data_IF_982731829024
#
_entry.id   IF_982731829024
#
_cell.length_a   1.000
_cell.length_b   1.000
_cell.length_c   1.000
_cell.angle_alpha   90.00
_cell.angle_beta   90.00
_cell.angle_gamma   90.00
#
_symmetry.space_group_name_H-M   'P 1'
#
loop_
_entity.id
_entity.type
_entity.pdbx_description
1 polymer ?
#
# COMPACT_ATOMS: atom_id res chain seq x y z
N UNK A 1 -44.14 10.78 11.70
CA UNK A 1 -42.91 11.37 10.57
C UNK A 1 -43.03 10.89 9.44
N UNK A 2 -42.85 11.69 8.42
CA UNK A 2 -43.02 11.24 7.06
C UNK A 2 -41.46 11.25 6.91
N UNK A 3 -41.06 9.98 6.46
CA UNK A 3 -39.83 9.87 6.06
C UNK A 3 -38.98 10.52 5.06
N UNK A 4 -38.48 11.22 4.92
CA UNK A 4 -37.51 11.68 4.26
C UNK A 4 -37.29 10.83 2.77
N UNK A 5 -38.06 11.16 1.95
CA UNK A 5 -37.48 10.19 0.79
C UNK A 5 -36.49 10.52 0.05
N UNK A 6 -35.82 9.68 -0.30
CA UNK A 6 -34.58 9.95 -0.99
C UNK A 6 -34.45 10.63 -2.26
N UNK A 7 -35.40 10.89 -3.20
CA UNK A 7 -35.90 11.50 -3.88
C UNK A 7 -35.74 12.61 -4.40
N UNK A 8 -36.02 13.40 -3.23
CA UNK A 8 -36.56 14.99 -2.75
C UNK A 8 -35.18 15.31 -2.83
N UNK A 9 -34.45 14.86 -2.73
CA UNK A 9 -32.91 15.86 -2.41
C UNK A 9 -32.60 15.98 -3.90
N UNK A 10 -31.53 17.67 -3.76
CA UNK A 10 -30.77 17.79 -4.78
C UNK A 10 -30.26 17.11 -5.50
N UNK A 11 -29.52 17.05 -6.41
CA UNK A 11 -28.73 16.50 -7.35
C UNK A 11 -27.41 16.10 -6.67
N UNK A 12 -26.77 17.86 -5.92
CA UNK A 12 -25.68 17.36 -5.45
C UNK A 12 -25.52 16.63 -4.23
N UNK A 13 -26.51 16.99 -3.70
CA UNK A 13 -26.77 15.81 -1.89
C UNK A 13 -26.56 14.86 -2.48
N UNK A 14 -27.51 14.10 -3.58
CA UNK A 14 -26.84 13.00 -3.88
C UNK A 14 -25.66 12.62 -4.40
N UNK A 15 -25.05 13.18 -4.85
CA UNK A 15 -23.76 13.35 -5.54
C UNK A 15 -23.31 12.78 -4.06
N UNK A 16 -23.08 13.75 -3.29
CA UNK A 16 -22.51 13.30 -1.93
C UNK A 16 -22.66 12.29 -1.49
N UNK A 17 -23.74 12.00 -1.02
CA UNK A 17 -24.40 10.47 -0.37
C UNK A 17 -23.43 9.13 -1.02
N UNK A 18 -23.25 9.43 -2.22
CA UNK A 18 -23.33 8.14 -3.18
C UNK A 18 -21.23 8.23 -3.47
N UNK A 19 -20.63 9.28 -3.25
CA UNK A 19 -19.04 9.64 -2.85
C UNK A 19 -19.06 8.46 -1.79
N UNK A 20 -19.70 8.77 -0.51
CA UNK A 20 -19.43 7.67 1.03
C UNK A 20 -19.65 6.17 0.34
N UNK A 21 -20.69 5.93 -0.75
CA UNK A 21 -21.01 4.51 -0.42
C UNK A 21 -20.01 3.63 -0.91
N UNK A 22 -20.28 2.33 -0.99
CA UNK A 22 -19.39 1.49 -0.64
C UNK A 22 -19.73 0.82 -2.33
N UNK A 23 -18.83 -0.01 -3.49
CA UNK A 23 -19.13 -0.36 -4.27
C UNK A 23 -20.34 -1.33 -4.02
N UNK A 24 -20.35 -2.33 -3.33
CA UNK A 24 -21.45 -3.14 -3.29
C UNK A 24 -22.93 -2.53 -3.10
N UNK A 25 -22.73 -1.42 -2.08
CA UNK A 25 -24.29 -0.62 -1.82
C UNK A 25 -24.58 -0.06 -2.98
N UNK A 26 -23.53 0.51 -4.18
CA UNK A 26 -23.65 1.19 -5.46
C UNK A 26 -24.29 0.02 -6.00
N UNK A 27 -23.72 -0.94 -6.23
CA UNK A 27 -24.82 -1.74 -7.25
C UNK A 27 -26.09 -1.75 -7.04
N UNK A 28 -26.20 -2.38 -5.65
CA UNK A 28 -27.43 -2.38 -5.37
C UNK A 28 -28.70 -1.07 -5.86
N UNK A 29 -27.95 -0.04 -6.24
CA UNK A 29 -28.70 1.28 -6.41
C UNK A 29 -28.98 1.45 -8.12
N UNK A 30 -27.82 0.42 -8.74
CA UNK A 30 -28.09 0.31 -10.19
C UNK A 30 -29.85 -0.52 -10.55
N UNK A 31 -30.31 -1.62 -9.67
CA UNK A 31 -31.42 -2.00 -10.02
C UNK A 31 -32.66 -0.54 -9.79
N UNK A 32 -32.36 -0.11 -9.65
CA UNK A 32 -33.56 1.50 -8.68
C UNK A 32 -33.14 2.12 -10.12
N UNK A 33 -34.23 2.76 -10.95
CA UNK A 33 -34.27 3.25 -11.91
C UNK A 33 -33.79 4.95 -11.68
N UNK A 34 -34.60 5.07 -10.92
CA UNK A 34 -34.35 7.11 -10.44
C UNK A 34 -33.04 6.94 -9.99
N UNK A 35 -32.21 6.07 -9.76
CA UNK A 35 -30.66 6.09 -8.88
C UNK A 35 -29.72 5.67 -9.73
N UNK A 36 -30.54 4.61 -11.12
CA UNK A 36 -29.49 3.63 -11.56
C UNK A 36 -28.27 5.04 -12.44
N UNK A 37 -28.53 6.01 -13.30
CA UNK A 37 -27.70 7.09 -13.67
C UNK A 37 -26.58 7.18 -12.28
N UNK A 38 -26.70 7.91 -11.52
CA UNK A 38 -26.46 8.27 -10.20
C UNK A 38 -25.48 7.00 -9.92
N UNK A 39 -25.78 6.10 -9.40
CA UNK A 39 -24.73 5.14 -9.52
C UNK A 39 -23.62 4.40 -10.29
N UNK A 40 -24.21 4.09 -11.42
CA UNK A 40 -23.33 3.97 -12.70
C UNK A 40 -22.17 5.22 -12.62
N UNK A 41 -23.09 7.06 -12.48
CA UNK A 41 -21.75 7.77 -12.43
C UNK A 41 -20.90 7.66 -11.37
N UNK A 42 -21.17 7.25 -10.30
CA UNK A 42 -19.92 7.30 -9.39
C UNK A 42 -19.10 5.68 -9.45
N UNK A 43 -19.96 4.64 -9.68
CA UNK A 43 -18.84 3.06 -10.08
C UNK A 43 -17.74 3.12 -11.15
N UNK A 44 -18.45 3.71 -12.21
CA UNK A 44 -17.81 4.44 -13.69
C UNK A 44 -16.65 5.72 -13.23
N UNK A 45 -16.82 6.41 -12.49
CA UNK A 45 -15.94 7.50 -12.00
C UNK A 45 -14.57 7.61 -12.29
N UNK A 46 -14.05 6.35 -12.17
CA UNK A 46 -12.57 5.74 -12.39
C UNK A 46 -12.58 4.56 -12.79
N UNK A 47 -12.29 4.32 -14.20
CA UNK A 47 -11.89 2.66 -15.01
C UNK A 47 -10.64 2.52 -15.41
N UNK A 48 -10.50 1.72 -15.65
CA UNK A 48 -9.33 0.38 -16.06
C UNK A 48 -9.75 0.61 -17.80
N UNK A 49 -8.69 0.93 -18.49
CA UNK A 49 -8.72 0.35 -20.24
C UNK A 49 -7.59 -0.87 -20.17
N UNK A 50 -8.02 -2.15 -19.98
CA UNK A 50 -6.85 -3.17 -20.10
C UNK A 50 -6.44 -3.90 -21.64
N UNK A 51 -7.47 -3.66 -22.53
CA UNK A 51 -7.23 -3.89 -24.05
C UNK A 51 -6.15 -3.06 -24.26
N UNK A 52 -5.30 -4.38 -25.38
CA UNK A 52 -4.38 -3.41 -26.41
C UNK A 52 -4.99 -3.13 -27.33
N UNK A 53 -4.13 -1.85 -28.04
CA UNK A 53 -4.82 -1.60 -29.18
C UNK A 53 -4.61 -2.23 -30.19
N UNK A 54 -5.57 -3.01 -30.64
CA UNK A 54 -6.01 -3.61 -31.52
C UNK A 54 -5.66 -3.49 -32.92
N UNK A 55 -4.50 -3.70 -33.16
CA UNK A 55 -4.07 -3.22 -34.57
C UNK A 55 -5.16 -3.29 -35.88
N UNK A 56 -5.30 -1.85 -36.57
CA UNK A 56 -6.41 -1.21 -37.44
C UNK A 56 -7.12 -2.30 -38.22
N UNK A 57 -6.52 -3.28 -38.28
CA UNK A 57 -6.56 -4.48 -39.32
C UNK A 57 -7.91 -5.18 -38.81
N UNK A 58 -8.06 -5.46 -37.25
CA UNK A 58 -8.97 -6.06 -36.75
C UNK A 58 -10.26 -5.07 -36.33
N UNK A 59 -10.32 -4.04 -36.49
CA UNK A 59 -11.49 -3.51 -36.07
C UNK A 59 -12.56 -4.05 -36.91
N UNK A 60 -12.34 -3.88 -38.24
CA UNK A 60 -13.83 -4.33 -39.36
C UNK A 60 -13.76 -5.97 -39.32
N UNK A 61 -13.73 -6.66 -38.43
CA UNK A 61 -14.12 -8.14 -38.71
C UNK A 61 -14.69 -8.00 -37.00
N UNK A 62 -16.08 -8.66 -37.49
CA UNK A 62 -16.72 -9.16 -36.20
C UNK A 62 -16.99 -9.57 -35.39
N UNK A 63 -15.81 -10.79 -35.78
CA UNK A 63 -15.75 -11.88 -34.89
C UNK A 63 -14.31 -11.39 -34.04
N UNK A 64 -15.12 -11.20 -32.77
CA UNK A 64 -13.77 -10.53 -31.60
C UNK A 64 -13.35 -12.18 -31.88
N UNK A 65 -12.03 -12.56 -31.46
CA UNK A 65 -11.69 -13.53 -31.39
C UNK A 65 -11.61 -14.07 -29.58
N UNK A 66 -12.35 -14.94 -29.32
CA UNK A 66 -12.89 -15.46 -28.24
C UNK A 66 -12.37 -16.39 -27.14
N UNK A 67 -10.66 -15.96 -27.82
CA UNK A 67 -9.46 -16.60 -27.65
C UNK A 67 -7.82 -15.84 -27.88
N UNK A 68 -8.16 -14.41 -27.49
CA UNK A 68 -7.00 -13.91 -27.20
C UNK A 68 -6.41 -14.49 -25.68
N UNK A 69 -5.37 -15.22 -26.51
CA UNK A 69 -4.54 -16.16 -25.01
C UNK A 69 -3.63 -15.10 -24.83
N UNK A 70 -4.32 -14.60 -23.43
CA UNK A 70 -3.58 -13.36 -22.90
C UNK A 70 -2.07 -14.26 -22.50
N UNK A 71 -0.78 -13.31 -23.09
CA UNK A 71 0.41 -13.51 -23.03
C UNK A 71 0.65 -13.91 -21.69
N UNK A 72 1.21 -14.25 -20.91
CA UNK A 72 0.69 -15.15 -19.15
C UNK A 72 0.77 -14.08 -18.17
N UNK A 73 -0.05 -14.44 -17.58
CA UNK A 73 0.36 -13.50 -15.74
C UNK A 73 0.99 -12.65 -15.88
N UNK A 74 1.42 -11.64 -16.52
CA UNK A 74 2.56 -10.05 -16.20
C UNK A 74 1.91 -10.34 -14.64
N UNK A 75 2.64 -10.30 -13.96
CA UNK A 75 2.57 -9.69 -12.22
C UNK A 75 2.18 -8.27 -12.13
N UNK A 76 1.17 -8.13 -12.82
CA UNK A 76 0.32 -6.91 -12.62
C UNK A 76 0.54 -6.21 -11.20
N UNK A 77 0.75 -5.11 -10.61
CA UNK A 77 0.36 -5.39 -8.89
C UNK A 77 -1.05 -5.43 -8.98
N UNK A 78 -1.32 -6.03 -8.06
CA UNK A 78 -2.56 -6.42 -7.17
C UNK A 78 -3.61 -5.44 -8.26
N UNK A 79 -4.67 -6.70 -8.86
CA UNK A 79 -5.65 -5.62 -9.63
C UNK A 79 -6.39 -4.96 -8.90
N UNK A 80 -6.66 -3.94 -9.53
CA UNK A 80 -7.37 -2.64 -8.50
C UNK A 80 -9.07 -3.37 -8.67
N UNK A 81 -9.77 -4.09 -8.58
CA UNK A 81 -10.69 -4.32 -8.42
C UNK A 81 -12.04 -3.86 -8.06
N UNK A 82 -11.50 -2.66 -7.40
CA UNK A 82 -12.72 -2.06 -7.22
C UNK A 82 -12.88 -1.09 -8.45
N UNK A 83 -12.28 -1.14 -9.55
CA UNK A 83 -12.30 -0.11 -10.63
C UNK A 83 -13.01 -1.28 -12.07
N UNK A 84 -13.96 -0.83 -12.47
CA UNK A 84 -14.79 -1.24 -13.71
C UNK A 84 -13.91 -1.39 -15.35
N UNK A 85 -13.32 -2.09 -15.62
CA UNK A 85 -12.59 -2.84 -16.94
C UNK A 85 -13.52 -2.96 -18.01
N UNK A 86 -12.44 -2.14 -18.80
CA UNK A 86 -12.79 -1.75 -20.45
C UNK A 86 -12.02 -2.49 -21.36
N UNK A 87 -12.20 -3.30 -22.33
CA UNK A 87 -10.96 -3.57 -23.19
C UNK A 87 -10.62 -2.70 -24.03
N UNK A 88 -11.21 -1.78 -24.46
CA UNK A 88 -10.68 -0.68 -24.97
C UNK A 88 -10.61 0.97 -25.16
N UNK A 89 -10.54 1.68 -25.28
CA UNK A 89 -10.98 3.11 -25.24
C UNK A 89 -12.63 3.60 -25.89
N UNK A 90 -12.58 2.66 -27.30
CA UNK A 90 -14.18 2.56 -27.92
C UNK A 90 -15.22 1.93 -27.05
N UNK A 91 -15.14 0.70 -26.32
CA UNK A 91 -16.08 0.19 -25.35
C UNK A 91 -16.43 1.14 -24.21
N UNK A 92 -15.36 1.45 -23.85
CA UNK A 92 -15.79 2.99 -23.02
C UNK A 92 -16.72 4.14 -23.27
N UNK A 93 -16.46 4.37 -25.05
CA UNK A 93 -17.17 5.66 -24.95
C UNK A 93 -18.53 4.75 -25.32
N UNK A 94 -18.74 3.93 -26.56
CA UNK A 94 -19.84 2.75 -26.32
C UNK A 94 -20.83 2.87 -25.21
N UNK A 95 -20.14 2.85 -24.38
CA UNK A 95 -20.84 2.48 -22.80
C UNK A 95 -21.43 3.84 -22.27
N UNK A 96 -20.15 4.47 -22.09
CA UNK A 96 -20.66 5.75 -21.69
C UNK A 96 -21.54 6.41 -22.71
N UNK A 97 -22.01 6.27 -24.15
CA UNK A 97 -23.21 7.11 -24.77
C UNK A 97 -24.36 6.21 -24.23
N UNK A 98 -24.38 4.98 -24.39
CA UNK A 98 -25.46 4.16 -24.36
C UNK A 98 -26.18 4.12 -23.44
N UNK A 99 -25.27 4.40 -22.13
CA UNK A 99 -26.39 5.06 -20.39
C UNK A 99 -26.36 6.02 -20.01
N UNK A 100 -25.75 7.28 -21.57
CA UNK A 100 -25.90 8.60 -21.43
C UNK A 100 -25.19 9.39 -19.82
N UNK A 101 -24.18 8.86 -19.68
CA UNK A 101 -23.15 8.98 -18.81
C UNK A 101 -21.93 10.20 -19.53
N UNK A 102 -21.57 10.92 -18.78
CA UNK A 102 -20.26 11.46 -18.80
C UNK A 102 -19.17 11.04 -18.98
N UNK A 103 -17.93 11.00 -19.68
CA UNK A 103 -16.83 10.43 -19.92
C UNK A 103 -15.80 10.16 -17.89
N UNK A 104 -15.55 9.22 -17.78
CA UNK A 104 -14.88 9.04 -16.59
C UNK A 104 -13.58 10.45 -16.17
N UNK A 105 -13.72 10.86 -15.23
CA UNK A 105 -12.80 11.84 -15.18
C UNK A 105 -11.32 11.27 -14.41
N UNK A 106 -11.36 10.21 -14.34
CA UNK A 106 -10.07 9.35 -14.31
C UNK A 106 -9.78 8.29 -15.17
N UNK A 107 -9.23 8.04 -15.55
CA UNK A 107 -8.72 6.72 -16.60
C UNK A 107 -7.61 6.30 -16.52
N UNK A 108 -7.44 4.78 -15.90
CA UNK A 108 -5.87 4.40 -15.97
C UNK A 108 -6.24 3.55 -17.65
N UNK A 109 -5.05 3.55 -18.31
CA UNK A 109 -4.52 2.80 -19.22
C UNK A 109 -3.20 2.05 -19.03
N UNK A 110 -3.70 0.77 -19.13
CA UNK A 110 -2.61 -0.39 -19.13
C UNK A 110 -1.74 -0.33 -20.34
N UNK A 111 -1.78 0.32 -21.27
CA UNK A 111 -0.60 0.64 -22.23
C UNK A 111 -0.88 2.34 -22.31
N UNK A 112 0.09 2.75 -22.81
CA UNK A 112 0.25 4.43 -23.07
C UNK A 112 -0.05 4.35 -24.62
N UNK A 113 0.02 3.09 -25.82
CA UNK A 113 -0.47 3.51 -26.98
C UNK A 113 -2.03 3.41 -27.38
N UNK A 114 -2.66 3.22 -26.19
CA UNK A 114 -4.05 3.31 -26.24
C UNK A 114 -4.18 4.87 -26.51
N UNK A 115 -3.63 5.34 -25.66
CA UNK A 115 -3.89 7.05 -25.43
C UNK A 115 -3.59 7.66 -26.14
N UNK A 116 -2.67 7.08 -27.11
CA UNK A 116 -2.08 7.80 -28.18
C UNK A 116 -3.14 7.93 -29.54
N UNK A 117 -3.36 6.81 -29.91
CA UNK A 117 -4.85 5.71 -30.83
C UNK A 117 -6.50 6.45 -29.89
N UNK A 118 -6.57 6.73 -28.97
CA UNK A 118 -7.65 7.07 -28.56
C UNK A 118 -7.55 9.19 -28.85
N UNK A 119 -6.49 9.51 -28.52
CA UNK A 119 -6.34 11.18 -28.64
C UNK A 119 -6.60 11.12 -30.06
N UNK A 120 -5.68 10.57 -31.27
CA UNK A 120 -5.52 10.91 -32.47
C UNK A 120 -7.20 10.62 -33.00
N UNK A 121 -7.83 9.53 -32.78
CA UNK A 121 -9.47 9.39 -33.11
C UNK A 121 -10.24 10.69 -32.68
N UNK A 122 -10.07 11.51 -31.25
CA UNK A 122 -10.56 12.72 -31.24
C UNK A 122 -10.07 12.94 -29.71
N UNK A 123 -9.36 14.15 -30.10
CA UNK A 123 -8.29 14.75 -29.51
C UNK A 123 -8.90 15.62 -27.59
N UNK A 124 -10.28 16.00 -28.14
CA UNK A 124 -11.20 16.36 -27.48
C UNK A 124 -11.76 15.64 -26.04
N UNK A 125 -12.02 14.11 -26.34
CA UNK A 125 -12.52 13.05 -25.55
C UNK A 125 -11.76 13.17 -23.98
N UNK A 126 -10.50 13.36 -24.33
CA UNK A 126 -9.21 13.36 -23.23
C UNK A 126 -9.05 14.06 -22.59
N UNK A 127 -9.62 15.65 -22.16
CA UNK A 127 -8.79 16.80 -22.24
C UNK A 127 -9.29 17.14 -20.74
N UNK A 128 -10.27 16.49 -20.28
CA UNK A 128 -10.80 16.85 -19.34
C UNK A 128 -10.49 15.62 -18.50
N UNK A 129 -9.50 14.52 -18.87
CA UNK A 129 -9.49 12.93 -18.18
C UNK A 129 -8.11 13.27 -16.98
N UNK A 130 -8.09 12.97 -15.95
CA UNK A 130 -6.92 13.28 -15.27
C UNK A 130 -6.46 11.24 -15.87
N UNK A 131 -5.16 11.27 -16.34
CA UNK A 131 -4.61 10.03 -16.76
C UNK A 131 -3.64 9.48 -16.10
N UNK A 132 -3.42 8.13 -16.03
CA UNK A 132 -2.38 6.74 -15.09
C UNK A 132 -2.44 6.03 -16.68
N UNK A 133 -0.82 5.80 -16.26
CA UNK A 133 -0.95 4.46 -17.37
C UNK A 133 0.21 3.83 -16.98
N UNK A 134 0.95 2.79 -17.76
CA UNK A 134 2.14 2.45 -17.54
C UNK A 134 3.17 2.29 -19.02
N UNK A 135 4.57 2.79 -18.62
CA UNK A 135 5.03 3.07 -19.94
C UNK A 135 5.82 2.10 -20.17
N UNK A 136 6.06 0.68 -19.53
CA UNK A 136 6.75 -0.59 -20.10
C UNK A 136 6.68 -0.79 -21.40
N UNK A 137 7.99 -1.16 -22.08
CA UNK A 137 7.95 -1.42 -23.62
C UNK A 137 7.82 -2.97 -23.28
N UNK A 138 6.28 -3.36 -23.49
CA UNK A 138 5.55 -4.52 -24.01
C UNK A 138 5.89 -5.17 -24.85
N UNK A 139 6.60 -6.49 -24.67
CA UNK A 139 7.38 -7.05 -25.76
C UNK A 139 6.57 -7.39 -27.11
N UNK A 140 5.46 -6.48 -27.86
CA UNK A 140 4.92 -6.51 -28.89
C UNK A 140 5.42 -5.42 -29.73
N UNK A 141 6.54 -4.63 -29.51
CA UNK A 141 7.17 -3.84 -30.16
C UNK A 141 8.69 -4.55 -30.84
N UNK A 142 8.17 -5.13 -31.89
CA UNK A 142 9.48 -5.89 -32.16
C UNK A 142 11.08 -5.27 -32.96
N UNK A 143 10.03 -3.25 -32.76
CA UNK A 143 10.84 -2.57 -33.76
C UNK A 143 11.22 -1.58 -32.02
N UNK A 144 12.18 -1.15 -31.79
CA UNK A 144 12.27 -0.52 -30.81
C UNK A 144 12.13 1.38 -31.36
N UNK A 145 12.58 1.72 -32.46
CA UNK A 145 12.19 2.88 -33.21
C UNK A 145 11.17 3.23 -33.32
N UNK A 146 9.88 2.45 -33.55
CA UNK A 146 8.26 2.02 -33.11
C UNK A 146 7.82 2.67 -31.60
N UNK A 147 8.67 2.22 -30.64
CA UNK A 147 7.96 2.25 -29.66
C UNK A 147 8.78 3.82 -29.07
N UNK A 148 9.68 4.18 -29.79
CA UNK A 148 10.39 5.36 -29.38
C UNK A 148 9.43 6.56 -30.27
N UNK A 149 8.76 6.18 -31.35
CA UNK A 149 8.10 6.89 -32.21
C UNK A 149 6.77 7.57 -31.06
N UNK A 150 6.32 6.22 -30.52
CA UNK A 150 4.87 6.27 -29.81
C UNK A 150 5.33 6.65 -28.38
N UNK A 151 6.04 7.04 -28.03
CA UNK A 151 6.31 7.31 -26.69
C UNK A 151 6.67 8.54 -26.53
N UNK A 152 7.75 9.38 -27.92
CA UNK A 152 7.43 10.64 -28.00
C UNK A 152 6.06 11.42 -28.54
N UNK A 153 5.21 10.71 -29.28
CA UNK A 153 4.30 11.34 -29.67
C UNK A 153 3.19 11.53 -28.05
N UNK A 154 3.08 10.29 -27.13
CA UNK A 154 2.45 10.64 -26.24
C UNK A 154 3.19 11.26 -25.08
N UNK A 155 4.54 11.69 -24.98
CA UNK A 155 5.08 12.62 -23.60
C UNK A 155 4.74 13.98 -24.12
N UNK A 156 4.36 13.92 -25.94
CA UNK A 156 3.78 15.33 -26.29
C UNK A 156 2.46 15.83 -26.10
N UNK A 157 1.82 14.80 -25.99
CA UNK A 157 0.42 15.54 -25.79
C UNK A 157 -0.37 15.88 -24.68
N UNK A 158 -0.88 17.56 -25.12
CA UNK A 158 -1.70 18.34 -24.15
C UNK A 158 -2.51 17.57 -23.01
N UNK A 159 -2.03 16.64 -22.72
CA UNK A 159 -2.78 15.75 -21.66
C UNK A 159 -2.67 15.55 -20.02
N UNK A 160 -3.45 15.62 -19.33
CA UNK A 160 -3.53 15.80 -17.99
C UNK A 160 -2.74 14.28 -17.74
N UNK A 161 -1.76 13.70 -17.73
CA UNK A 161 -0.92 12.89 -17.13
C UNK A 161 -0.29 12.85 -15.98
N UNK A 162 -1.03 12.64 -14.67
CA UNK A 162 -0.43 12.45 -13.35
C UNK A 162 0.27 11.41 -12.61
N UNK A 163 0.09 10.26 -13.49
CA UNK A 163 0.94 8.90 -12.71
C UNK A 163 1.55 8.36 -14.20
N UNK A 164 2.73 7.93 -14.03
CA UNK A 164 3.33 6.87 -15.43
C UNK A 164 4.15 5.88 -14.00
N UNK A 165 3.73 4.40 -14.98
CA UNK A 165 4.85 3.48 -14.32
C UNK A 165 5.85 2.96 -15.35
N UNK A 166 6.90 2.50 -15.52
CA UNK A 166 8.14 2.03 -15.76
C UNK A 166 8.93 3.26 -16.17
N UNK A 167 8.71 4.45 -15.68
CA UNK A 167 9.13 5.51 -16.21
C UNK A 167 11.07 5.44 -16.63
N UNK A 168 11.85 4.94 -16.75
CA UNK A 168 13.32 4.45 -16.99
C UNK A 168 12.91 4.31 -18.51
N UNK A 169 11.65 4.08 -18.90
CA UNK A 169 11.47 4.06 -20.52
C UNK A 169 11.72 5.56 -21.35
N UNK A 170 11.02 6.21 -20.11
CA UNK A 170 11.11 8.02 -20.90
C UNK A 170 13.10 8.33 -20.74
N UNK A 171 13.65 7.99 -19.68
CA UNK A 171 14.92 8.41 -19.65
C UNK A 171 15.88 7.52 -20.69
N UNK A 172 15.72 6.05 -21.35
CA UNK A 172 16.58 5.44 -22.56
C UNK A 172 15.90 5.66 -23.98
N UNK A 173 14.97 6.41 -24.07
CA UNK A 173 14.54 6.31 -25.40
C UNK A 173 14.02 8.03 -25.95
N UNK A 174 14.03 9.25 -24.77
CA UNK A 174 13.35 10.16 -25.04
C UNK A 174 13.76 10.95 -24.11
N UNK A 175 15.26 11.13 -23.98
CA UNK A 175 15.80 11.98 -23.25
C UNK A 175 15.93 13.66 -23.54
N UNK A 176 15.52 14.69 -24.32
CA UNK A 176 15.36 15.55 -24.56
C UNK A 176 13.90 16.47 -24.85
N UNK A 177 13.05 15.25 -24.23
CA UNK A 177 11.94 15.65 -24.52
C UNK A 177 11.13 15.75 -23.27
N UNK A 178 11.42 14.58 -22.32
CA UNK A 178 11.34 14.08 -20.94
C UNK A 178 10.92 15.47 -20.29
N UNK A 179 11.52 16.36 -19.95
CA UNK A 179 11.55 17.44 -19.02
C UNK A 179 10.50 17.84 -18.38
N UNK A 180 9.02 18.01 -19.91
CA UNK A 180 8.04 18.94 -19.96
C UNK A 180 7.27 18.17 -19.16
N UNK A 181 7.53 16.62 -19.59
CA UNK A 181 6.44 15.52 -19.22
C UNK A 181 7.02 15.24 -17.81
N UNK A 182 7.88 14.49 -17.46
CA UNK A 182 8.20 14.30 -16.08
C UNK A 182 7.61 15.71 -15.06
N UNK A 183 7.72 16.61 -15.64
CA UNK A 183 7.54 17.90 -14.18
C UNK A 183 5.48 17.87 -14.40
N UNK A 184 4.38 17.37 -15.10
CA UNK A 184 3.54 17.07 -15.07
C UNK A 184 3.01 15.89 -13.76
N UNK A 185 3.88 14.91 -13.78
CA UNK A 185 3.73 13.58 -13.13
C UNK A 185 3.70 14.31 -11.23
N UNK A 186 2.87 13.23 -10.79
CA UNK A 186 2.61 13.60 -9.50
C UNK A 186 3.23 12.05 -8.95
N UNK A 187 2.76 11.53 -9.30
CA UNK A 187 3.20 9.93 -8.74
C UNK A 187 3.75 9.56 -10.56
N UNK A 188 4.90 8.40 -9.95
CA UNK A 188 5.99 7.71 -10.92
C UNK A 188 6.35 6.47 -10.35
N UNK A 189 6.46 5.03 -10.69
CA UNK A 189 7.43 3.86 -10.92
C UNK A 189 8.14 3.82 -11.47
N UNK A 190 9.59 2.95 -10.72
CA UNK A 190 10.41 2.52 -12.09
C UNK A 190 10.75 1.29 -11.26
N UNK A 191 10.81 -0.12 -12.42
CA UNK A 191 10.76 -1.12 -11.81
C UNK A 191 12.12 -2.16 -12.90
N UNK A 192 12.70 -0.99 -13.48
CA UNK A 192 14.31 -1.84 -14.18
C UNK A 192 15.03 -0.80 -13.08
N UNK A 193 16.85 -1.27 -12.66
CA UNK A 193 17.81 -0.65 -12.47
C UNK A 193 17.82 0.86 -12.94
N UNK A 194 18.10 1.99 -12.54
CA UNK A 194 18.86 2.84 -13.18
C UNK A 194 19.28 3.79 -12.04
N UNK A 195 20.23 4.82 -12.35
CA UNK A 195 21.34 6.21 -11.65
C UNK A 195 20.49 7.19 -11.40
N UNK A 196 20.13 6.92 -10.06
CA UNK A 196 18.93 7.87 -9.43
C UNK A 196 19.85 9.21 -9.94
N UNK A 197 20.94 9.45 -9.49
CA UNK A 197 21.36 10.61 -9.85
C UNK A 197 21.30 11.75 -11.42
N UNK A 198 21.21 10.25 -12.20
CA UNK A 198 21.13 10.91 -13.76
C UNK A 198 19.35 11.08 -13.80
N UNK A 199 18.28 10.72 -13.48
CA UNK A 199 17.14 10.78 -13.35
C UNK A 199 16.47 11.96 -12.64
N UNK A 200 16.93 12.03 -11.30
CA UNK A 200 16.39 12.95 -10.89
C UNK A 200 17.03 14.18 -10.55
N UNK A 201 18.27 14.44 -11.49
CA UNK A 201 19.22 15.73 -11.24
C UNK A 201 18.24 17.17 -12.37
N UNK A 202 18.21 17.76 -11.38
CA UNK A 202 17.89 19.26 -12.57
C UNK A 202 16.72 19.66 -12.43
N UNK A 203 15.46 18.92 -11.01
CA UNK A 203 14.07 19.24 -10.40
C UNK A 203 13.69 18.53 -11.92
N UNK A 204 14.23 17.50 -12.58
CA UNK A 204 13.05 17.02 -13.81
C UNK A 204 11.36 16.42 -13.34
N UNK A 205 12.06 16.05 -11.30
CA UNK A 205 10.50 15.74 -11.54
C UNK A 205 10.08 16.57 -9.96
N UNK A 206 9.96 17.83 -10.13
CA UNK A 206 9.58 18.33 -9.27
C UNK A 206 8.27 18.49 -8.54
N UNK A 207 7.24 18.30 -9.21
CA UNK A 207 6.30 17.95 -8.60
C UNK A 207 5.58 16.50 -8.44
N UNK A 208 6.75 15.49 -8.23
CA UNK A 208 6.60 14.37 -7.51
C UNK A 208 6.22 14.16 -6.11
N UNK A 209 5.04 13.63 -5.78
CA UNK A 209 4.52 13.50 -4.76
C UNK A 209 4.37 12.02 -4.53
N UNK A 210 4.39 10.86 -5.34
CA UNK A 210 4.64 9.69 -5.07
C UNK A 210 5.76 9.24 -5.56
N UNK A 211 6.32 8.13 -5.10
CA UNK A 211 7.59 7.35 -5.74
C UNK A 211 7.34 5.92 -5.34
N UNK A 212 7.42 5.27 -6.48
CA UNK A 212 8.07 3.87 -6.51
C UNK A 212 9.32 3.32 -7.22
N UNK A 213 10.27 2.72 -6.42
CA UNK A 213 11.40 2.55 -6.72
C UNK A 213 11.43 1.26 -6.60
N UNK A 214 11.15 0.32 -7.69
CA UNK A 214 11.65 -1.47 -7.24
C UNK A 214 13.08 -1.76 -7.39
N UNK A 215 13.46 -1.47 -8.17
CA UNK A 215 15.50 -1.73 -7.86
C UNK A 215 15.53 -1.34 -6.68
N UNK A 216 16.78 -2.69 -5.97
CA UNK A 216 17.07 -1.64 -5.30
C UNK A 216 17.80 -0.84 -5.03
N UNK A 217 17.86 0.67 -4.04
CA UNK A 217 18.57 1.73 -4.03
C UNK A 217 19.99 1.62 -2.45
N UNK A 218 20.98 2.36 -3.71
CA UNK A 218 21.86 2.86 -2.61
C UNK A 218 21.40 3.65 -1.55
N UNK A 219 22.29 3.79 -0.21
CA UNK A 219 22.01 4.94 0.83
C UNK A 219 22.73 6.14 0.45
N UNK A 220 23.48 6.09 -0.42
CA UNK A 220 24.23 7.23 -1.16
C UNK A 220 23.24 8.04 -2.31
N UNK A 221 22.42 7.24 -2.20
CA UNK A 221 21.64 7.70 -3.93
C UNK A 221 20.26 8.71 -3.24
N UNK A 222 19.90 7.73 -1.93
CA UNK A 222 18.69 8.58 -1.45
C UNK A 222 18.15 9.94 -1.64
N UNK A 223 19.59 10.60 -0.93
CA UNK A 223 20.07 11.93 -1.51
C UNK A 223 19.39 12.58 -3.16
N UNK A 224 19.08 12.19 -3.92
CA UNK A 224 18.76 12.07 -4.86
C UNK A 224 17.62 12.39 -5.32
N UNK A 225 16.89 11.36 -4.42
CA UNK A 225 15.36 11.53 -4.19
C UNK A 225 14.67 12.60 -4.21
N UNK A 226 13.29 13.31 -5.41
CA UNK A 226 13.01 14.59 -5.04
C UNK A 226 12.41 14.92 -3.97
N UNK A 227 12.97 15.94 -3.24
CA UNK A 227 12.17 16.67 -2.15
C UNK A 227 10.63 17.08 -1.45
N UNK A 228 9.99 17.13 -2.90
CA UNK A 228 8.18 17.12 -3.17
C UNK A 228 7.76 15.50 -2.86
N UNK A 229 8.71 14.34 -2.82
CA UNK A 229 8.07 13.12 -2.50
C UNK A 229 7.68 13.09 -1.20
N UNK A 230 6.22 12.83 -0.77
CA UNK A 230 5.61 12.09 0.36
C UNK A 230 5.50 10.89 0.60
N UNK A 231 5.15 10.37 -0.36
CA UNK A 231 5.10 8.62 -0.24
C UNK A 231 6.18 8.11 -0.71
N UNK A 232 7.16 7.33 -0.68
CA UNK A 232 7.82 6.89 -0.95
C UNK A 232 7.77 5.02 -0.24
N UNK A 233 8.19 4.47 -1.40
CA UNK A 233 7.83 2.95 -1.58
C UNK A 233 9.44 2.82 -2.21
N UNK A 234 10.56 1.48 -1.78
CA UNK A 234 11.41 1.44 -2.23
C UNK A 234 12.08 0.52 -1.46
N UNK A 235 13.35 0.08 -2.37
CA UNK A 235 14.32 -1.20 -1.80
C UNK A 235 15.52 -0.63 -1.45
N UNK A 236 16.25 -0.91 -0.21
CA UNK A 236 17.62 -0.39 -0.49
C UNK A 236 18.65 -1.77 -0.25
N UNK A 237 19.70 -1.72 -0.28
CA UNK A 237 21.00 -2.72 -0.37
C UNK A 237 21.29 -2.17 1.10
N UNK A 238 22.20 -2.82 1.89
CA UNK A 238 22.87 -2.70 2.47
C UNK A 238 24.11 -1.94 2.49
N UNK A 239 24.72 -0.84 3.46
CA UNK A 239 25.85 -0.03 3.45
C UNK A 239 26.54 -1.15 3.76
N UNK A 240 27.95 -0.01 2.93
CA UNK A 240 29.27 -1.17 3.53
C UNK A 240 29.75 0.14 4.75
N UNK A 241 29.03 0.63 5.28
CA UNK A 241 29.44 1.78 6.69
C UNK A 241 28.09 1.98 7.56
N UNK A 242 28.37 2.31 8.83
CA UNK A 242 27.10 2.28 9.41
C UNK A 242 26.57 4.16 9.35
N UNK A 243 25.70 3.56 9.66
CA UNK A 243 24.57 5.00 8.58
C UNK A 243 24.36 5.82 10.12
N UNK A 244 24.22 6.71 10.49
CA UNK A 244 23.54 7.60 11.65
C UNK A 244 22.37 8.23 10.92
N UNK A 245 22.15 7.68 9.57
CA UNK A 245 20.69 8.05 9.05
C UNK A 245 20.77 8.16 7.56
N UNK A 246 19.54 7.67 6.64
CA UNK A 246 19.11 7.21 5.54
C UNK A 246 19.20 8.55 4.41
N UNK A 247 19.26 9.60 4.63
CA UNK A 247 18.96 10.50 3.78
C UNK A 247 17.84 10.64 3.07
N UNK A 248 16.79 10.38 3.28
CA UNK A 248 15.22 10.12 2.90
C UNK A 248 14.93 11.98 2.74
N UNK A 249 13.87 12.25 1.94
CA UNK A 249 13.40 13.61 1.98
C UNK A 249 12.83 14.10 3.28
N UNK A 250 12.81 15.14 3.54
CA UNK A 250 12.61 15.45 5.49
C UNK A 250 11.03 16.12 5.05
N UNK A 251 10.34 16.00 3.98
CA UNK A 251 8.60 16.08 3.78
C UNK A 251 8.26 14.72 3.76
N UNK A 252 8.39 13.75 3.97
CA UNK A 252 8.36 12.18 3.69
C UNK A 252 7.15 12.02 4.52
N UNK A 253 6.12 11.64 4.18
CA UNK A 253 5.01 11.50 5.27
C UNK A 253 4.91 9.67 5.08
N UNK A 254 4.98 9.01 4.32
CA UNK A 254 4.74 7.77 4.40
C UNK A 254 5.80 6.66 3.67
N UNK A 255 6.64 6.23 4.36
CA UNK A 255 7.65 5.29 4.02
C UNK A 255 7.21 3.60 3.71
N UNK A 256 7.02 3.08 2.69
CA UNK A 256 7.36 1.84 2.37
C UNK A 256 8.82 1.00 1.99
N UNK A 257 9.92 0.20 2.98
CA UNK A 257 10.92 0.14 2.71
C UNK A 257 11.07 -1.10 2.75
N UNK A 258 11.91 -1.86 2.31
CA UNK A 258 12.75 -3.59 1.84
C UNK A 258 14.20 -3.07 1.88
N UNK A 259 14.09 -3.89 3.15
CA UNK A 259 15.99 -3.30 3.68
C UNK A 259 16.78 -4.51 3.19
N UNK A 260 17.37 -5.34 2.09
CA UNK A 260 18.15 -5.95 1.60
C UNK A 260 19.64 -6.39 2.36
N UNK A 261 20.06 -7.66 3.00
CA UNK A 261 20.84 -7.91 3.64
C UNK A 261 21.42 -7.47 4.98
N UNK A 262 20.60 -6.70 5.75
CA UNK A 262 20.91 -6.09 6.56
C UNK A 262 21.55 -7.02 7.89
N UNK A 263 22.64 -6.90 8.72
CA UNK A 263 22.74 -7.34 9.58
C UNK A 263 22.27 -7.30 11.08
N UNK A 264 22.28 -8.10 11.87
CA UNK A 264 20.94 -7.85 13.34
C UNK A 264 21.50 -6.96 13.99
N UNK A 265 22.92 -6.34 14.14
CA UNK A 265 23.57 -5.57 15.17
C UNK A 265 23.07 -4.24 14.50
N UNK A 266 22.50 -4.05 13.35
CA UNK A 266 22.53 -2.78 13.15
C UNK A 266 21.51 -1.93 13.59
N UNK A 267 21.71 -0.65 13.62
CA UNK A 267 20.44 0.18 14.20
C UNK A 267 19.99 1.33 13.24
N UNK A 268 18.46 0.47 12.90
CA UNK A 268 17.91 1.81 11.78
C UNK A 268 17.63 2.55 12.98
N UNK A 269 17.99 3.72 12.09
CA UNK A 269 17.60 5.13 12.57
C UNK A 269 16.43 6.27 11.52
N UNK A 270 14.76 6.42 11.97
CA UNK A 270 14.25 6.56 11.16
C UNK A 270 14.13 8.36 12.15
N UNK A 271 14.26 8.70 13.17
CA UNK A 271 14.27 9.78 14.32
C UNK A 271 13.97 11.04 13.41
N UNK A 272 14.89 11.29 12.02
CA UNK A 272 15.08 12.43 11.50
C UNK A 272 13.81 12.85 10.96
N UNK A 273 13.26 11.79 10.06
CA UNK A 273 11.97 12.18 9.40
C UNK A 273 10.53 12.17 10.30
N UNK A 274 10.77 14.06 10.39
CA UNK A 274 9.88 14.55 11.77
C UNK A 274 8.11 14.65 10.97
N UNK A 275 8.11 14.18 9.56
CA UNK A 275 7.09 14.24 9.21
C UNK A 275 6.43 12.95 8.91
N UNK A 276 7.22 11.83 9.18
CA UNK A 276 6.98 10.37 8.80
C UNK A 276 5.49 10.23 9.69
N UNK A 277 4.13 9.87 8.81
CA UNK A 277 3.12 9.68 9.90
C UNK A 277 3.26 8.05 9.62
N UNK A 278 3.22 7.35 8.73
CA UNK A 278 2.85 5.93 7.99
C UNK A 278 4.28 5.44 7.99
N UNK A 279 4.98 4.20 8.57
CA UNK A 279 5.95 3.44 7.94
C UNK A 279 5.66 2.12 8.09
N UNK A 280 6.25 1.25 7.13
CA UNK A 280 6.10 0.22 6.69
C UNK A 280 7.62 -0.35 6.06
N UNK A 281 7.98 -1.60 7.10
CA UNK A 281 9.35 -1.85 6.69
C UNK A 281 9.41 -3.38 7.25
N UNK A 282 10.71 -3.54 5.89
CA UNK A 282 10.59 -4.81 6.31
C UNK A 282 11.88 -5.52 6.02
N UNK A 283 12.60 -6.56 6.42
CA UNK A 283 14.47 -6.55 6.59
C UNK A 283 14.14 -8.05 5.78
N UNK A 284 14.92 -7.98 4.73
CA UNK A 284 14.97 -9.38 3.76
C UNK A 284 16.63 -10.23 3.27
N UNK A 285 16.52 -10.67 4.09
CA UNK A 285 17.75 -11.67 4.24
C UNK A 285 17.96 -12.62 2.78
N UNK A 286 19.68 -13.07 2.04
CA UNK A 286 19.25 -13.58 0.92
C UNK A 286 18.43 -14.92 0.58
N UNK A 287 18.21 -15.70 2.17
CA UNK A 287 17.41 -16.91 2.05
C UNK A 287 16.04 -16.42 2.16
N UNK A 288 15.81 -15.09 2.40
CA UNK A 288 14.24 -15.32 2.50
C UNK A 288 13.76 -15.57 3.71
N UNK A 289 14.14 -16.37 4.42
CA UNK A 289 14.16 -17.06 5.92
C UNK A 289 13.85 -16.65 6.98
N UNK A 290 14.65 -15.46 7.33
CA UNK A 290 14.86 -15.07 8.76
C UNK A 290 14.47 -13.57 8.95
N UNK A 291 13.48 -13.46 10.06
CA UNK A 291 12.94 -12.97 10.71
C UNK A 291 13.76 -12.16 11.91
N UNK A 292 14.79 -11.60 11.52
CA UNK A 292 15.78 -10.91 12.18
C UNK A 292 15.27 -9.63 13.14
N UNK A 293 15.88 -9.54 13.97
CA UNK A 293 15.12 -8.47 14.81
C UNK A 293 16.36 -7.44 14.66
N UNK A 294 16.04 -5.62 14.53
CA UNK A 294 17.02 -4.64 14.09
C UNK A 294 16.28 -3.85 15.42
N UNK A 295 17.50 -3.05 15.95
CA UNK A 295 17.41 -1.55 16.76
C UNK A 295 17.03 -0.96 15.69
N UNK A 296 15.62 -0.34 16.06
CA UNK A 296 14.70 0.87 15.37
C UNK A 296 14.75 1.51 15.96
N UNK A 297 14.80 3.52 15.42
CA UNK A 297 14.14 3.94 16.30
C UNK A 297 13.57 5.50 15.25
N UNK A 298 12.11 5.99 16.18
CA UNK A 298 11.10 6.31 15.26
C UNK A 298 10.86 7.78 15.69
N UNK A 299 10.99 8.89 14.74
CA UNK A 299 9.82 9.72 14.64
C UNK A 299 8.59 9.97 15.74
N UNK A 300 8.83 11.02 16.85
CA UNK A 300 7.88 11.65 17.53
C UNK A 300 6.30 11.44 16.78
N UNK A 301 6.17 12.02 15.86
CA UNK A 301 4.93 12.24 14.42
C UNK A 301 4.25 10.97 14.27
N UNK A 302 5.08 9.64 14.34
CA UNK A 302 4.53 8.12 13.84
C UNK A 302 3.09 8.09 14.64
N UNK A 303 2.43 7.91 13.29
CA UNK A 303 1.10 7.64 14.25
C UNK A 303 0.81 5.83 13.06
N UNK A 304 1.20 5.19 12.30
CA UNK A 304 1.19 4.15 11.74
C UNK A 304 2.72 2.82 11.76
N UNK A 305 2.98 2.09 12.57
CA UNK A 305 3.95 1.27 11.84
C UNK A 305 3.80 -0.05 11.78
N UNK A 306 4.21 -0.50 10.51
CA UNK A 306 3.99 -2.18 10.40
C UNK A 306 5.41 -2.58 10.28
N UNK A 307 5.83 -3.46 10.65
CA UNK A 307 7.09 -5.03 10.58
C UNK A 307 7.22 -5.50 11.55
N UNK A 308 7.63 -6.64 11.09
CA UNK A 308 7.84 -8.23 11.27
C UNK A 308 8.71 -8.51 12.64
N UNK A 309 9.19 -7.52 12.97
CA UNK A 309 9.45 -7.01 14.44
C UNK A 309 10.14 -5.90 14.91
N UNK A 310 9.66 -6.00 16.16
CA UNK A 310 9.78 -4.81 16.78
C UNK A 310 10.14 -4.79 18.51
N UNK A 311 10.95 -3.98 18.97
CA UNK A 311 10.87 -3.50 20.40
C UNK A 311 9.88 -2.64 20.91
N UNK A 312 8.93 -3.39 21.30
CA UNK A 312 7.33 -2.42 22.10
C UNK A 312 8.12 -1.16 23.17
N UNK A 313 9.48 -1.65 23.55
CA UNK A 313 9.33 -0.19 24.68
C UNK A 313 10.33 0.72 24.09
N UNK A 314 10.88 0.88 23.24
CA UNK A 314 10.97 1.94 21.81
C UNK A 314 10.34 2.51 21.25
N UNK A 315 9.45 1.65 20.72
CA UNK A 315 8.07 2.06 20.35
C UNK A 315 7.05 2.94 20.97
N UNK A 316 7.26 2.86 22.33
CA UNK A 316 6.05 3.09 23.33
C UNK A 316 6.96 4.39 23.77
N UNK A 317 8.18 4.71 23.53
CA UNK A 317 8.85 5.58 23.84
C UNK A 317 9.21 6.75 23.37
N UNK A 318 9.13 6.36 21.46
CA UNK A 318 9.23 7.27 20.96
C UNK A 318 8.54 7.44 19.60
N UNK A 319 7.32 6.47 19.84
CA UNK A 319 5.90 7.08 19.07
C UNK A 319 4.90 7.14 19.99
N UNK A 320 4.50 8.47 20.81
CA UNK A 320 3.71 8.79 21.53
C UNK A 320 2.24 8.60 20.71
N UNK A 321 2.26 9.35 20.05
CA UNK A 321 0.96 9.66 18.66
C UNK A 321 0.61 8.14 18.41
N UNK A 322 1.22 7.06 18.29
CA UNK A 322 0.70 5.65 17.59
C UNK A 322 -0.68 5.52 17.90
N UNK A 323 -1.40 5.48 16.74
CA UNK A 323 -2.57 4.80 16.88
C UNK A 323 -2.92 3.49 16.21
N UNK A 324 -2.00 3.02 15.21
CA UNK A 324 -1.98 1.63 14.66
C UNK A 324 -0.41 0.93 14.54
N UNK A 325 -0.58 -0.51 15.37
CA UNK A 325 0.79 -1.00 15.80
C UNK A 325 0.32 -2.41 14.46
N UNK A 326 1.23 -2.81 13.76
CA UNK A 326 1.39 -4.16 13.25
C UNK A 326 2.46 -4.67 13.28
N UNK A 327 2.76 -5.52 13.86
CA UNK A 327 3.96 -6.13 14.15
C UNK A 327 3.62 -7.81 14.68
N UNK A 328 4.23 -8.84 13.86
CA UNK A 328 4.37 -10.09 14.31
C UNK A 328 4.52 -10.47 15.57
N UNK A 329 6.49 -10.53 15.71
CA UNK A 329 7.33 -10.31 16.69
C UNK A 329 7.04 -9.45 17.58
N UNK A 330 6.84 -9.56 18.92
CA UNK A 330 7.54 -8.26 19.76
C UNK A 330 9.00 -8.73 20.52
N UNK A 331 9.95 -8.12 20.79
CA UNK A 331 10.89 -8.29 22.15
C UNK A 331 10.61 -7.86 22.94
N UNK A 332 10.75 -8.74 23.84
CA UNK A 332 10.36 -7.87 25.46
C UNK A 332 11.63 -6.91 25.87
N UNK A 333 11.84 -6.48 26.65
CA UNK A 333 12.59 -6.00 27.57
C UNK A 333 14.01 -6.79 28.08
N UNK A 334 14.82 -6.05 27.75
CA UNK A 334 15.84 -7.08 28.42
C UNK A 334 16.08 -7.15 30.36
N UNK A 335 14.92 -6.49 30.82
CA UNK A 335 14.73 -6.20 31.94
C UNK A 335 13.31 -7.74 32.79
N UNK A 336 14.85 -7.75 33.93
CA UNK A 336 14.30 -9.18 35.10
C UNK A 336 12.95 -8.76 35.74
N UNK A 337 11.79 -7.57 35.53
CA UNK A 337 10.56 -6.89 35.64
C UNK A 337 10.19 -6.87 34.05
N UNK A 338 9.29 -7.74 33.78
CA UNK A 338 8.63 -7.00 32.33
C UNK A 338 6.93 -6.83 32.68
N UNK A 339 6.92 -5.03 33.04
CA UNK A 339 5.46 -4.70 32.64
C UNK A 339 5.40 -4.57 31.31
N UNK A 340 4.95 -5.36 30.37
CA UNK A 340 4.20 -4.89 28.69
C UNK A 340 3.61 -3.90 28.77
N UNK A 341 3.80 -2.83 28.17
CA UNK A 341 2.52 -1.76 28.04
C UNK A 341 2.84 -1.25 26.56
N UNK A 342 1.86 -1.07 26.07
CA UNK A 342 1.52 -0.70 24.54
C UNK A 342 1.02 1.00 24.63
N UNK A 343 1.80 1.95 23.54
CA UNK A 343 1.64 3.25 23.82
C UNK A 343 0.02 3.32 23.69
N UNK A 344 -0.26 4.57 24.86
CA UNK A 344 -1.80 4.84 25.38
C UNK A 344 -3.05 5.46 24.25
N UNK A 345 -2.52 5.87 23.68
CA UNK A 345 -3.54 5.95 21.93
C UNK A 345 -3.46 5.47 20.57
N UNK A 346 -2.96 3.74 21.21
CA UNK A 346 -3.25 3.14 20.35
C UNK A 346 -4.74 2.54 20.45
N UNK A 347 -5.09 2.70 18.82
CA UNK A 347 -6.60 2.17 18.86
C UNK A 347 -6.88 0.81 18.01
N UNK A 348 -5.86 0.09 17.25
CA UNK A 348 -5.70 -0.59 16.47
C UNK A 348 -4.52 -1.28 16.51
N UNK A 349 -4.90 -3.06 17.23
CA UNK A 349 -3.18 -3.48 17.42
C UNK A 349 -3.74 -5.37 16.98
N UNK A 350 -2.26 -5.34 15.56
CA UNK A 350 -2.21 -6.11 15.13
C UNK A 350 -0.57 -7.01 15.49
N UNK A 351 -1.14 -8.45 16.68
CA UNK A 351 0.11 -8.84 17.12
C UNK A 351 0.17 -10.45 16.63
N UNK A 352 0.95 -11.46 16.83
CA UNK A 352 1.14 -12.63 16.82
C UNK A 352 0.70 -13.37 18.16
N UNK A 353 -0.63 -14.19 18.17
CA UNK A 353 -1.13 -14.39 19.36
C UNK A 353 0.29 -15.02 20.37
N UNK A 354 1.24 -16.05 20.18
CA UNK A 354 2.33 -16.34 20.88
C UNK A 354 3.04 -14.96 21.64
N UNK A 355 2.97 -14.02 20.94
CA UNK A 355 3.24 -13.06 22.17
C UNK A 355 2.50 -12.60 23.14
N UNK A 356 1.01 -13.09 23.23
CA UNK A 356 0.47 -12.77 24.30
C UNK A 356 0.42 -14.35 24.84
N UNK A 357 0.61 -15.57 24.71
CA UNK A 357 0.87 -16.68 25.24
C UNK A 357 2.19 -16.98 25.86
N UNK A 358 3.68 -16.28 25.68
CA UNK A 358 4.46 -16.16 26.33
C UNK A 358 4.15 -15.64 27.86
N UNK A 359 2.93 -13.98 27.87
CA UNK A 359 2.45 -13.67 28.63
C UNK A 359 1.72 -14.49 29.56
N UNK A 360 1.09 -15.21 29.08
CA UNK A 360 -0.33 -15.95 29.80
C UNK A 360 0.54 -17.10 30.64
N UNK A 361 1.55 -17.70 30.35
CA UNK A 361 2.68 -18.59 30.64
C UNK A 361 3.33 -18.43 32.17
N UNK A 362 3.22 -17.08 32.49
CA UNK A 362 4.26 -16.30 33.60
C UNK A 362 2.96 -16.54 35.08
N UNK A 363 1.86 -16.03 34.22
CA UNK A 363 0.51 -16.20 35.51
C UNK A 363 0.39 -17.42 36.38
N UNK A 364 -0.31 -18.04 36.04
CA UNK A 364 -0.55 -19.49 35.78
C UNK A 364 0.19 -20.40 36.48
N UNK A 365 1.81 -19.94 36.79
CA UNK A 365 2.39 -20.74 37.56
C UNK A 365 2.79 -20.34 38.90
N UNK A 366 1.56 -19.72 39.75
CA UNK A 366 1.51 -19.66 40.80
C UNK A 366 1.04 -20.11 41.95
N UNK A 367 1.03 -21.56 41.92
CA UNK A 367 0.96 -22.54 42.56
C UNK A 367 1.63 -23.82 42.60
N UNK A 368 1.69 -24.18 43.58
CA UNK A 368 3.23 -25.60 43.72
C UNK A 368 2.35 -27.01 43.64
N UNK A 369 2.51 -27.01 42.48
CA UNK A 369 2.45 -28.94 41.99
C UNK A 369 3.17 -29.24 42.91
N UNK A 370 2.73 -30.17 44.39
CA UNK A 370 3.36 -30.86 45.01
C UNK A 370 2.83 -32.48 44.08
N UNK A 371 4.18 -32.76 43.08
CA UNK A 371 4.21 -34.04 42.72
C UNK A 371 5.47 -34.95 43.48
N UNK A 372 5.05 -35.83 44.48
CA UNK A 372 5.97 -36.28 45.22
C UNK A 372 6.19 -37.46 44.48
N UNK A 373 7.72 -37.14 43.81
CA UNK A 373 8.10 -38.03 42.54
C UNK A 373 9.21 -38.09 42.86
N UNK A 374 10.54 -39.08 43.64
CA UNK A 374 11.60 -39.25 43.90
C UNK A 374 12.61 -39.50 42.63
N UNK A 375 12.61 -38.69 41.96
CA UNK A 375 14.05 -38.44 40.90
C UNK A 375 14.49 -37.06 41.41
N UNK A 376 16.08 -37.66 41.52
CA UNK A 376 17.02 -36.94 41.52
C UNK A 376 17.38 -35.78 40.40
N UNK A 377 16.73 -34.99 40.17
CA UNK A 377 17.17 -34.08 39.22
C UNK A 377 17.70 -32.61 39.76
N UNK A 378 18.33 -32.19 39.54
CA UNK A 378 18.81 -30.75 40.25
C UNK A 378 17.78 -29.95 40.11
N UNK A 379 17.41 -29.14 40.95
CA UNK A 379 16.06 -28.07 41.05
C UNK A 379 16.95 -26.87 40.70
N UNK A 380 16.83 -26.32 39.29
CA UNK A 380 16.83 -25.22 39.21
C UNK A 380 15.66 -24.90 39.46
N UNK A 381 15.30 -23.25 40.55
CA UNK A 381 14.43 -22.97 41.19
C UNK A 381 14.52 -21.65 40.25
N UNK A 382 13.63 -21.88 38.50
CA UNK A 382 13.44 -20.81 37.69
C UNK A 382 11.87 -20.22 38.52
N UNK A 383 12.06 -18.94 39.49
CA UNK A 383 11.38 -17.87 39.74
C UNK A 383 10.65 -17.53 39.00
N UNK A 384 9.45 -17.85 37.83
CA UNK A 384 8.59 -16.98 36.82
C UNK A 384 8.11 -16.03 37.87
N UNK A 385 8.71 -14.38 36.82
CA UNK A 385 7.95 -13.11 37.88
C UNK A 385 6.76 -13.51 36.93
N UNK A 386 5.12 -13.07 37.48
CA UNK A 386 4.05 -12.60 36.64
C UNK A 386 4.24 -11.47 35.87
N UNK A 387 4.28 -11.71 34.38
CA UNK A 387 4.14 -10.58 33.51
C UNK A 387 2.90 -10.37 32.91
N UNK A 388 2.16 -9.04 34.01
CA UNK A 388 0.90 -8.26 33.62
C UNK A 388 0.94 -7.62 32.33
N UNK A 389 0.08 -7.56 31.30
CA UNK A 389 0.12 -6.71 29.89
C UNK A 389 -1.00 -5.43 30.55
N UNK A 390 -0.78 -4.40 29.79
CA UNK A 390 -1.97 -3.61 30.35
C UNK A 390 -2.25 -3.34 28.66
N UNK A 391 -2.85 -3.42 28.31
CA UNK A 391 -3.74 -2.79 26.91
C UNK A 391 -4.47 -1.57 27.00
N UNK A 392 -3.97 -0.25 26.29
CA UNK A 392 -4.86 1.36 26.15
C UNK A 392 -6.19 0.90 26.12
N UNK A 393 -6.81 1.92 26.64
CA UNK A 393 -7.74 1.74 27.43
C UNK A 393 -8.66 2.53 26.00
N UNK A 394 -7.95 3.24 25.01
CA UNK A 394 -8.84 3.23 23.90
C UNK A 394 -8.68 2.63 22.64
N UNK A 395 -8.13 1.11 23.06
CA UNK A 395 -8.19 -0.21 21.85
C UNK A 395 -9.51 -0.05 21.08
N UNK A 396 -9.24 -0.46 19.85
CA UNK A 396 -10.99 -0.67 19.32
C UNK A 396 -10.55 -2.02 18.17
N UNK A 397 -9.67 -2.55 17.81
CA UNK A 397 -9.48 -3.57 17.12
C UNK A 397 -8.39 -3.98 17.84
N UNK A 398 -8.27 -5.15 17.87
CA UNK A 398 -7.32 -5.98 17.84
C UNK A 398 -7.51 -7.57 17.42
N UNK A 399 -6.46 -7.40 16.68
CA UNK A 399 -5.81 -8.73 15.80
C UNK A 399 -5.06 -9.41 15.84
N UNK A 400 -5.31 -10.93 16.04
CA UNK A 400 -3.82 -11.81 16.76
C UNK A 400 -3.74 -12.91 15.62
N UNK A 401 -2.88 -12.57 14.90
CA UNK A 401 -1.99 -13.69 13.82
C UNK A 401 -2.14 -15.25 14.57
N UNK A 402 -2.73 -16.19 14.00
CA UNK A 402 -2.31 -17.18 14.71
C UNK A 402 -0.83 -17.89 14.46
N UNK A 403 -0.86 -18.51 15.37
CA UNK A 403 0.64 -19.73 15.47
C UNK A 403 0.39 -20.88 14.23
N UNK A 404 0.40 -20.02 13.29
CA UNK A 404 0.30 -21.36 12.08
C UNK A 404 1.48 -21.25 11.42
N UNK A 405 2.66 -21.80 11.95
CA UNK A 405 3.81 -22.54 11.60
C UNK A 405 3.48 -23.33 10.28
N UNK A 406 2.41 -23.69 10.36
CA UNK A 406 1.38 -24.44 9.10
C UNK A 406 0.04 -24.16 9.11
N UNK A 407 -0.37 -23.67 7.98
CA UNK A 407 -1.74 -23.47 7.80
C UNK A 407 -2.64 -22.20 7.12
N UNK A 408 -3.29 -22.49 5.94
CA UNK A 408 -3.80 -21.28 4.69
C UNK A 408 -5.04 -21.02 5.77
N UNK A 409 -5.77 -20.94 7.00
CA UNK A 409 -6.64 -20.92 6.75
C UNK A 409 -7.12 -19.41 8.19
N UNK A 410 -7.19 -18.28 7.19
CA UNK A 410 -7.92 -17.14 7.43
C UNK A 410 -9.00 -17.61 8.94
N UNK A 411 -9.27 -17.60 9.83
CA UNK A 411 -10.36 -17.67 11.12
C UNK A 411 -10.57 -16.07 10.68
N UNK A 412 -11.71 -15.56 10.36
CA UNK A 412 -12.51 -14.87 10.48
C UNK A 412 -13.36 -14.83 11.97
N UNK A 413 -12.61 -14.16 13.08
CA UNK A 413 -13.44 -14.49 14.51
C UNK A 413 -14.99 -13.67 14.35
N UNK A 414 -16.21 -14.42 14.31
CA UNK A 414 -17.35 -13.95 14.19
C UNK A 414 -17.42 -12.62 15.45
N UNK A 415 -18.63 -11.87 15.09
CA UNK A 415 -18.44 -10.73 16.38
C UNK A 415 -18.87 -11.06 17.44
N UNK A 416 -19.12 -12.35 17.71
CA UNK A 416 -19.98 -12.36 19.42
C UNK A 416 -18.47 -13.28 20.23
N UNK A 417 -17.15 -13.65 19.40
CA UNK A 417 -16.11 -14.40 20.28
C UNK A 417 -15.59 -13.13 20.75
N UNK A 418 -15.85 -12.73 22.19
CA UNK A 418 -14.68 -11.55 22.85
C UNK A 418 -14.06 -12.18 23.91
N UNK A 419 -12.66 -11.82 23.51
CA UNK A 419 -11.06 -12.55 24.15
C UNK A 419 -11.53 -11.65 25.96
N UNK A 420 -12.26 -11.43 26.02
CA UNK A 420 -12.49 -11.26 27.56
C UNK A 420 -13.11 -12.24 28.43
N UNK A 421 -12.44 -12.61 29.49
CA UNK A 421 -13.63 -13.52 30.27
C UNK A 421 -14.89 -12.51 30.70
N UNK A 422 -16.03 -13.12 31.11
CA UNK A 422 -17.42 -12.55 31.33
C UNK A 422 -17.10 -12.18 32.37
N UNK A 423 -15.56 -11.71 33.25
CA UNK A 423 -15.33 -11.01 34.30
C UNK A 423 -14.94 -9.69 34.23
N UNK A 424 -14.36 -9.77 32.85
CA UNK A 424 -13.38 -8.37 32.24
C UNK A 424 -14.68 -7.37 31.37
N UNK A 425 -15.73 -8.16 30.84
CA UNK A 425 -16.36 -7.93 30.68
C UNK A 425 -17.42 -7.12 31.15
N UNK A 426 -17.91 -7.61 32.61
CA UNK A 426 -18.51 -7.32 33.42
C UNK A 426 -17.76 -5.61 34.20
N UNK A 427 -16.66 -5.20 33.93
CA UNK A 427 -16.08 -4.09 34.03
C UNK A 427 -15.91 -2.98 33.28
N UNK A 428 -15.89 -3.53 32.14
CA UNK A 428 -15.59 -2.19 30.74
C UNK A 428 -17.51 -2.08 30.78
N UNK A 429 -18.35 -2.51 31.21
CA UNK A 429 -19.35 -2.67 31.01
C UNK A 429 -20.25 -1.53 32.13
N UNK A 430 -19.10 -1.43 33.37
CA UNK A 430 -19.60 -0.65 34.55
C UNK A 430 -19.10 0.69 34.32
N UNK A 431 -18.34 1.41 33.62
CA UNK A 431 -17.65 2.63 32.97
C UNK A 431 -18.23 2.82 32.29
#
# INVERSE_FOLDING_TARGET
MSGLQLFQLPIEILDIIFSYLSRPDLDKLVEIDYFKSHALRHIYSSVIITGYACPDYLWDESSFPEKLIYPGKLNYPEKDESKPRFFCFKSLTDFVEQNQLPIPKHICFDYFTDIVVAYEKNPKILQDCIIETDLSLSDYFDNPDSTKSYLQKFISLPLKIRSARSCEAVHKMVIESSVQFTRKLTSASFNESFPLVSFFRGDIYQNLVNLEIRDPISNESVKYIPRSVKTLKCEMFRPEFELTEFGFPNGLENLHLSLQDYPEEYALNFSNLEHLVDLKFAIIDEDDVSIRYYKASFPRSLKRVKSPVLDIAEVKKSCPELTLFDCMLVRPPKSNVIVFSFPEKLTHLHVRGSVLKKIQTCENNSKPFHFNLSFKRRKVEQTIKPTSIKFPKNLQSLYLAGDSDFCRDQTEFHEWETLFSDKEENILQKT
#
